data_IF_395797253392
#
_entry.id   IF_395797253392
#
_cell.length_a   1.000
_cell.length_b   1.000
_cell.length_c   1.000
_cell.angle_alpha   90.00
_cell.angle_beta   90.00
_cell.angle_gamma   90.00
#
_symmetry.space_group_name_H-M   'P 1'
#
loop_
_entity.id
_entity.type
_entity.pdbx_description
1 polymer ?
#
# COMPACT_ATOMS: atom_id res chain seq x y z
N UNK A 1 -37.88 -10.07 -21.93
CA UNK A 1 -37.27 -9.19 -21.08
C UNK A 1 -36.15 -9.48 -20.89
N UNK A 2 -35.13 -8.71 -21.69
CA UNK A 2 -33.38 -9.47 -20.81
C UNK A 2 -33.01 -8.51 -19.84
N UNK A 3 -32.27 -9.12 -18.92
CA UNK A 3 -31.37 -8.23 -17.82
C UNK A 3 -30.54 -7.45 -18.38
N UNK A 4 -30.41 -6.33 -18.58
CA UNK A 4 -29.22 -5.40 -18.36
C UNK A 4 -27.60 -5.90 -17.97
N UNK A 5 -27.03 -6.22 -19.17
CA UNK A 5 -25.49 -6.47 -19.21
C UNK A 5 -24.82 -5.71 -17.75
N UNK A 6 -24.62 -6.55 -16.31
CA UNK A 6 -23.80 -6.08 -15.47
C UNK A 6 -22.62 -5.51 -15.90
N UNK A 7 -21.78 -4.68 -15.83
CA UNK A 7 -20.57 -4.39 -15.76
C UNK A 7 -19.28 -4.98 -15.67
N UNK A 8 -18.54 -6.22 -16.42
CA UNK A 8 -17.38 -7.37 -15.82
C UNK A 8 -16.65 -6.41 -15.41
N UNK A 9 -16.40 -6.54 -13.78
CA UNK A 9 -15.27 -6.14 -13.35
C UNK A 9 -13.96 -6.47 -13.91
N UNK A 10 -13.25 -5.11 -14.17
CA UNK A 10 -12.02 -5.47 -14.85
C UNK A 10 -11.04 -6.25 -14.71
N UNK A 11 -11.85 -6.94 -13.36
CA UNK A 11 -10.03 -8.03 -12.71
C UNK A 11 -10.80 -9.38 -12.88
N UNK A 12 -11.29 -9.53 -13.83
CA UNK A 12 -11.83 -10.75 -14.11
C UNK A 12 -11.33 -12.01 -15.23
N UNK A 13 -9.90 -11.49 -15.01
CA UNK A 13 -8.51 -12.44 -15.78
C UNK A 13 -7.58 -12.59 -14.52
N UNK A 14 -7.45 -11.78 -13.32
CA UNK A 14 -6.25 -12.73 -12.37
C UNK A 14 -6.90 -13.41 -12.21
N UNK A 15 -5.89 -14.68 -12.45
CA UNK A 15 -5.74 -15.96 -12.01
C UNK A 15 -6.13 -15.95 -10.32
N UNK A 16 -6.67 -17.14 -9.70
CA UNK A 16 -6.79 -17.24 -8.56
C UNK A 16 -5.50 -17.89 -8.22
N UNK A 17 -5.04 -17.33 -7.59
CA UNK A 17 -3.73 -17.32 -7.22
C UNK A 17 -3.11 -18.96 -5.86
N UNK A 18 -5.02 -18.75 -5.43
CA UNK A 18 -5.10 -19.56 -3.69
C UNK A 18 -5.24 -21.16 -4.48
N UNK A 19 -5.36 -21.26 -6.24
CA UNK A 19 -4.64 -23.31 -6.05
C UNK A 19 -3.49 -23.46 -6.82
N UNK A 20 -2.77 -24.27 -5.89
CA UNK A 20 -2.22 -25.17 -6.18
C UNK A 20 -0.80 -25.40 -5.72
N UNK A 21 -0.15 -24.48 -5.22
CA UNK A 21 1.23 -25.48 -4.75
C UNK A 21 0.73 -25.72 -3.25
N UNK A 22 1.20 -27.17 -2.82
CA UNK A 22 0.44 -27.73 -1.91
C UNK A 22 1.77 -26.93 -0.41
N UNK A 23 0.84 -26.12 0.51
CA UNK A 23 1.33 -25.28 1.29
C UNK A 23 2.51 -26.04 2.02
N UNK A 24 3.92 -25.68 2.34
CA UNK A 24 4.78 -26.50 3.15
C UNK A 24 4.22 -26.18 4.66
N UNK A 25 4.66 -27.43 5.29
CA UNK A 25 3.89 -27.65 6.89
C UNK A 25 5.24 -27.38 7.61
N UNK A 26 6.57 -26.38 8.29
CA UNK A 26 7.53 -26.81 8.78
C UNK A 26 6.95 -27.39 10.10
N UNK A 27 7.90 -27.68 10.48
CA UNK A 27 7.79 -28.01 11.99
C UNK A 27 8.68 -26.75 12.74
N UNK A 28 8.90 -26.17 14.16
CA UNK A 28 8.85 -24.99 15.08
C UNK A 28 10.56 -25.36 14.92
N UNK A 29 11.06 -26.04 15.35
CA UNK A 29 12.56 -26.35 15.12
C UNK A 29 13.01 -26.58 13.64
N UNK A 30 12.51 -26.53 12.71
CA UNK A 30 12.80 -26.46 11.34
C UNK A 30 13.15 -25.29 11.11
N UNK A 31 11.58 -24.31 11.77
CA UNK A 31 11.67 -22.95 11.14
C UNK A 31 12.74 -21.78 12.21
N UNK A 32 13.40 -22.25 13.05
CA UNK A 32 14.09 -21.88 14.38
C UNK A 32 15.44 -22.26 13.53
N UNK A 33 15.95 -22.93 12.89
CA UNK A 33 17.02 -23.61 12.24
C UNK A 33 17.59 -22.91 11.32
N UNK A 34 16.16 -22.61 10.63
CA UNK A 34 16.30 -21.63 9.23
C UNK A 34 16.86 -20.12 9.59
N UNK A 35 16.08 -19.95 10.62
CA UNK A 35 16.05 -18.55 11.45
C UNK A 35 17.43 -18.21 11.61
N UNK A 36 17.85 -19.22 12.42
CA UNK A 36 19.82 -19.39 13.03
C UNK A 36 20.78 -19.46 11.60
N UNK A 37 20.43 -20.14 10.74
CA UNK A 37 21.26 -19.91 9.69
C UNK A 37 20.87 -18.34 8.92
N UNK A 38 20.40 -18.15 8.21
CA UNK A 38 19.55 -16.98 7.97
C UNK A 38 20.53 -15.79 8.86
N UNK A 39 20.42 -15.40 10.66
CA UNK A 39 21.14 -14.67 10.95
C UNK A 39 22.57 -14.63 10.42
N UNK A 40 22.86 -16.10 10.69
CA UNK A 40 24.72 -16.64 10.24
C UNK A 40 25.06 -15.79 8.79
N UNK A 41 24.38 -15.98 7.80
CA UNK A 41 24.25 -15.48 6.58
C UNK A 41 24.57 -14.11 6.35
N UNK A 42 23.68 -13.46 7.37
CA UNK A 42 23.79 -12.24 7.13
C UNK A 42 24.89 -11.70 8.32
N UNK A 43 25.40 -11.80 9.57
CA UNK A 43 25.96 -11.61 10.15
C UNK A 43 27.88 -11.74 9.13
N UNK A 44 27.94 -12.99 8.55
CA UNK A 44 28.91 -13.43 7.95
C UNK A 44 29.55 -12.55 6.60
N UNK A 45 28.56 -11.69 6.12
CA UNK A 45 28.27 -11.02 4.91
C UNK A 45 28.19 -12.17 4.19
N UNK A 46 27.08 -13.02 3.97
CA UNK A 46 26.83 -14.37 3.20
C UNK A 46 27.84 -15.70 2.98
N UNK A 47 28.96 -15.11 3.79
CA UNK A 47 30.23 -16.06 3.83
C UNK A 47 29.72 -17.88 4.01
N UNK A 48 28.86 -17.65 5.33
CA UNK A 48 28.39 -18.79 6.52
C UNK A 48 26.60 -18.87 6.08
N UNK A 49 26.39 -19.95 6.27
CA UNK A 49 25.00 -20.02 6.68
C UNK A 49 24.19 -20.15 5.42
N UNK A 50 22.52 -20.11 5.05
CA UNK A 50 21.94 -19.83 4.10
C UNK A 50 20.98 -19.10 4.21
N UNK A 51 20.67 -18.29 3.11
CA UNK A 51 19.00 -17.48 3.44
C UNK A 51 17.73 -18.62 3.22
N UNK A 52 17.19 -18.01 4.20
CA UNK A 52 16.37 -18.92 4.81
C UNK A 52 15.36 -18.07 3.56
N UNK A 53 14.30 -19.68 2.98
CA UNK A 53 13.80 -19.75 1.94
C UNK A 53 12.17 -20.27 3.21
N UNK A 54 10.83 -19.25 3.00
CA UNK A 54 9.86 -19.79 3.55
C UNK A 54 8.72 -19.72 2.33
N UNK A 55 9.05 -19.71 1.07
CA UNK A 55 7.72 -19.49 0.09
C UNK A 55 7.23 -20.49 0.19
N UNK A 56 6.06 -20.59 0.14
CA UNK A 56 4.60 -21.01 0.44
C UNK A 56 4.44 -21.90 1.95
N UNK A 57 5.51 -21.56 2.76
CA UNK A 57 5.40 -22.05 3.87
C UNK A 57 3.92 -21.51 4.77
N UNK A 58 3.48 -22.11 5.99
CA UNK A 58 2.41 -22.21 6.72
C UNK A 58 3.18 -21.19 8.19
N UNK A 59 2.95 -20.23 8.28
CA UNK A 59 3.84 -19.24 9.29
C UNK A 59 2.56 -18.42 9.97
N UNK A 60 1.31 -18.60 10.14
CA UNK A 60 0.62 -18.30 10.82
C UNK A 60 0.70 -17.70 12.23
N UNK A 61 0.26 -16.94 12.81
CA UNK A 61 0.59 -16.34 13.91
C UNK A 61 1.93 -16.35 14.48
N UNK A 62 2.96 -16.39 13.69
CA UNK A 62 4.14 -16.76 13.94
C UNK A 62 4.52 -15.50 14.48
N UNK A 63 5.79 -15.08 15.51
CA UNK A 63 6.31 -14.01 15.89
C UNK A 63 7.63 -14.03 15.53
N UNK A 64 7.95 -13.07 14.72
CA UNK A 64 9.33 -12.54 13.86
C UNK A 64 9.65 -11.36 14.05
N UNK A 65 9.50 -10.72 15.45
CA UNK A 65 9.50 -9.40 16.19
C UNK A 65 10.95 -9.01 16.13
N UNK A 66 11.35 -7.88 15.71
CA UNK A 66 12.41 -7.36 15.77
C UNK A 66 13.49 -8.15 15.44
N UNK A 67 13.42 -9.33 14.51
CA UNK A 67 14.36 -10.17 14.07
C UNK A 67 15.27 -9.50 12.66
N UNK A 68 16.40 -9.76 12.07
CA UNK A 68 17.07 -9.55 10.88
C UNK A 68 16.68 -10.49 9.86
N UNK A 69 15.47 -9.91 8.95
CA UNK A 69 15.03 -10.92 7.79
C UNK A 69 15.35 -10.44 6.24
N UNK A 70 16.36 -9.45 6.11
CA UNK A 70 16.92 -8.85 5.20
C UNK A 70 16.94 -9.88 3.89
N UNK A 71 16.37 -9.40 2.87
CA UNK A 71 16.57 -10.05 1.62
C UNK A 71 15.58 -11.53 1.81
N UNK A 72 14.94 -12.26 3.18
CA UNK A 72 14.20 -13.33 3.25
C UNK A 72 13.06 -13.07 2.14
N UNK A 73 13.05 -15.08 1.42
CA UNK A 73 11.76 -15.10 1.26
C UNK A 73 10.79 -15.74 1.81
N UNK A 74 9.70 -15.32 1.35
CA UNK A 74 8.12 -15.64 1.86
C UNK A 74 7.31 -15.46 0.69
N UNK A 75 7.92 -15.46 -0.33
CA UNK A 75 6.81 -15.19 -1.40
C UNK A 75 5.52 -16.55 -1.74
N UNK A 76 4.32 -16.37 -1.68
CA UNK A 76 3.20 -17.45 -1.43
C UNK A 76 3.10 -17.68 0.03
N UNK A 77 3.68 -17.59 0.89
CA UNK A 77 3.54 -17.73 2.38
C UNK A 77 2.38 -17.30 3.23
N UNK A 78 2.24 -18.18 3.87
CA UNK A 78 0.81 -17.78 4.74
C UNK A 78 1.50 -17.07 6.31
N UNK A 79 1.07 -15.96 6.27
CA UNK A 79 1.42 -14.94 7.38
C UNK A 79 0.24 -14.61 8.04
N UNK A 80 -0.96 -14.89 8.40
CA UNK A 80 -1.94 -14.51 8.74
C UNK A 80 -2.32 -14.23 10.34
N UNK A 81 -1.78 -12.82 10.80
CA UNK A 81 -1.58 -12.87 12.31
C UNK A 81 0.00 -12.84 12.18
N UNK A 82 0.75 -12.97 11.51
CA UNK A 82 2.03 -12.87 12.17
C UNK A 82 2.71 -11.72 12.35
N UNK A 83 3.43 -11.39 13.44
CA UNK A 83 4.00 -10.29 13.87
C UNK A 83 5.43 -9.68 13.01
N UNK A 84 5.54 -8.70 13.04
CA UNK A 84 6.68 -8.50 12.19
C UNK A 84 7.29 -7.02 12.58
N UNK A 85 6.93 -6.58 14.11
CA UNK A 85 6.89 -5.48 14.91
C UNK A 85 8.47 -5.43 14.72
N UNK A 86 8.48 -3.78 14.21
CA UNK A 86 10.28 -3.36 14.37
C UNK A 86 11.00 -5.07 13.60
N UNK A 87 10.56 -5.02 12.65
CA UNK A 87 11.62 -6.14 11.74
C UNK A 87 12.11 -5.88 11.10
N UNK A 88 13.46 -5.89 10.42
CA UNK A 88 14.57 -5.55 9.41
C UNK A 88 14.31 -6.82 7.87
N UNK A 89 13.12 -6.18 7.07
CA UNK A 89 12.66 -7.03 6.25
C UNK A 89 13.38 -6.35 4.56
N UNK A 90 14.03 -5.25 4.67
CA UNK A 90 14.80 -5.01 3.65
C UNK A 90 15.01 -5.78 2.52
N UNK A 91 14.30 -5.64 1.52
CA UNK A 91 14.33 -6.14 -0.14
C UNK A 91 13.83 -7.84 0.31
N UNK A 92 13.00 -7.98 1.37
CA UNK A 92 12.21 -9.07 1.79
C UNK A 92 11.62 -9.32 0.41
N UNK A 93 11.10 -10.83 -0.34
CA UNK A 93 10.28 -11.30 -1.19
C UNK A 93 8.82 -11.59 -0.28
N UNK A 94 7.64 -10.98 -0.39
CA UNK A 94 6.57 -11.32 -0.32
C UNK A 94 5.28 -11.46 -1.16
N UNK A 95 5.84 -11.36 -2.38
CA UNK A 95 4.80 -11.67 -3.52
C UNK A 95 4.34 -12.59 -3.69
N UNK A 96 2.73 -12.10 -3.64
CA UNK A 96 1.78 -13.12 -3.63
C UNK A 96 1.55 -14.02 -2.15
N UNK A 97 2.01 -13.15 -0.75
CA UNK A 97 1.98 -13.97 0.62
C UNK A 97 0.71 -13.40 1.11
N UNK A 98 -0.35 -14.19 1.94
CA UNK A 98 -1.20 -13.86 2.22
C UNK A 98 -0.94 -13.59 3.84
N UNK A 99 -1.51 -12.28 4.05
CA UNK A 99 -0.66 -11.76 5.45
C UNK A 99 -2.12 -10.93 6.02
N UNK A 100 -2.89 -11.44 5.78
CA UNK A 100 -4.20 -10.76 6.67
C UNK A 100 -4.21 -10.59 8.36
N UNK A 101 -4.36 -9.63 8.71
CA UNK A 101 -4.49 -8.96 9.94
C UNK A 101 -2.63 -9.13 10.30
N UNK A 102 -1.97 -9.38 9.40
CA UNK A 102 -0.62 -9.45 10.24
C UNK A 102 -0.16 -7.80 10.52
N UNK A 103 0.55 -7.66 11.58
CA UNK A 103 1.44 -6.79 11.95
C UNK A 103 2.76 -6.32 11.41
N UNK A 104 3.09 -5.11 10.73
CA UNK A 104 4.44 -4.47 10.44
C UNK A 104 4.75 -3.22 11.15
N UNK A 105 4.45 -2.82 11.97
CA UNK A 105 4.42 -1.74 13.14
C UNK A 105 6.07 -1.53 13.08
N UNK A 106 6.37 -0.37 12.72
CA UNK A 106 8.15 -0.05 12.98
C UNK A 106 8.63 -1.06 12.51
N UNK A 107 8.43 -1.35 11.63
CA UNK A 107 9.08 -2.67 9.83
C UNK A 107 9.69 -1.40 9.43
N UNK A 108 10.90 -2.24 8.71
CA UNK A 108 11.94 -1.65 7.38
C UNK A 108 11.74 -2.58 6.64
N UNK A 109 10.54 -2.64 5.50
CA UNK A 109 10.48 -2.66 4.44
C UNK A 109 10.56 -2.57 3.31
N UNK A 110 11.64 -1.58 2.93
CA UNK A 110 12.36 -0.56 2.14
C UNK A 110 12.57 -1.76 1.17
N UNK A 111 12.59 -1.57 -0.22
CA UNK A 111 12.26 -2.05 -1.27
C UNK A 111 12.38 -3.27 -1.37
N UNK A 112 11.18 -3.84 -0.02
CA UNK A 112 11.04 -5.05 -0.16
C UNK A 112 9.89 -5.31 -1.61
N UNK A 113 9.60 -6.80 -1.95
CA UNK A 113 8.80 -6.87 -3.05
C UNK A 113 7.14 -7.81 -1.91
N UNK A 114 6.17 -7.16 -2.18
CA UNK A 114 4.86 -7.27 -1.63
C UNK A 114 3.91 -7.51 -3.10
N UNK A 115 4.06 -7.41 -4.33
CA UNK A 115 3.57 -7.44 -5.61
C UNK A 115 2.09 -8.56 -5.24
N UNK A 116 0.80 -7.96 -5.31
CA UNK A 116 -0.30 -8.98 -4.83
C UNK A 116 -0.32 -9.85 -3.87
N UNK A 117 -0.06 -9.48 -2.62
CA UNK A 117 0.31 -9.94 -1.59
C UNK A 117 -1.51 -9.57 -1.00
N UNK A 118 -1.95 -10.52 -0.14
CA UNK A 118 -2.99 -10.04 0.63
C UNK A 118 -2.57 -9.56 1.68
N UNK A 119 -2.80 -8.32 2.18
CA UNK A 119 -2.61 -7.57 3.10
C UNK A 119 -3.77 -6.85 4.11
N UNK A 120 -4.46 -7.45 3.76
CA UNK A 120 -6.29 -6.44 4.39
C UNK A 120 -6.39 -6.83 5.95
N UNK A 121 -6.53 -5.89 6.24
CA UNK A 121 -6.44 -5.20 7.65
C UNK A 121 -5.22 -5.52 8.56
N UNK A 122 -4.34 -5.86 7.36
CA UNK A 122 -2.69 -5.47 8.17
C UNK A 122 -2.31 -4.28 8.80
N UNK A 123 -1.93 -4.27 9.79
CA UNK A 123 -1.09 -2.92 10.84
C UNK A 123 0.48 -2.67 9.99
N UNK A 124 0.75 -1.45 9.67
CA UNK A 124 1.96 -0.84 9.14
C UNK A 124 1.97 0.87 9.42
N UNK A 125 1.77 0.91 11.05
CA UNK A 125 1.69 2.26 11.62
C UNK A 125 3.51 2.25 11.82
N UNK A 126 3.47 3.23 11.39
CA UNK A 126 5.19 4.21 11.29
C UNK A 126 5.96 3.03 10.68
N UNK A 127 6.07 2.02 9.86
CA UNK A 127 6.57 1.25 8.36
C UNK A 127 7.37 2.30 8.02
N UNK A 128 8.69 1.59 7.31
CA UNK A 128 9.35 2.17 6.50
C UNK A 128 9.23 1.23 5.34
N UNK A 129 8.17 1.79 4.38
CA UNK A 129 8.26 1.36 3.09
C UNK A 129 8.73 1.86 1.67
N UNK A 130 10.00 2.77 1.79
CA UNK A 130 10.34 3.29 0.76
C UNK A 130 10.93 2.39 -0.64
N UNK A 131 9.97 2.75 -1.66
CA UNK A 131 10.54 2.14 -2.98
C UNK A 131 10.66 0.59 -2.63
N UNK A 132 9.22 0.15 -2.08
CA UNK A 132 8.70 -0.97 -2.19
C UNK A 132 8.02 -1.16 -3.45
N UNK A 133 7.52 -2.67 -3.93
CA UNK A 133 6.64 -2.97 -5.50
C UNK A 133 5.82 -3.97 -4.54
N UNK A 134 4.66 -2.84 -5.05
CA UNK A 134 3.65 -3.27 -3.94
C UNK A 134 2.25 -3.25 -5.15
N UNK A 135 2.69 -3.12 -6.14
CA UNK A 135 1.62 -3.61 -7.46
C UNK A 135 0.87 -4.75 -7.31
N UNK A 136 -0.94 -4.08 -7.49
CA UNK A 136 -1.97 -5.04 -7.34
C UNK A 136 -2.33 -5.31 -5.71
N UNK A 137 -1.27 -5.24 -4.51
CA UNK A 137 -1.65 -5.55 -3.46
C UNK A 137 -3.04 -5.36 -3.03
N UNK A 138 -3.29 -5.83 -2.16
CA UNK A 138 -4.55 -6.35 -1.27
C UNK A 138 -4.40 -5.56 -0.08
N UNK A 139 -5.01 -4.41 0.15
CA UNK A 139 -4.41 -3.59 1.34
C UNK A 139 -6.10 -2.41 2.22
N UNK A 140 -7.49 -3.31 2.05
CA UNK A 140 -8.35 -3.10 1.95
C UNK A 140 -8.27 -3.06 3.72
N UNK A 141 -8.82 -1.73 4.40
CA UNK A 141 -8.85 -1.85 5.51
C UNK A 141 -7.45 -1.82 6.31
N UNK A 142 -6.40 -1.43 5.62
CA UNK A 142 -4.94 -1.32 6.39
C UNK A 142 -4.69 -0.26 7.18
N UNK A 143 -4.08 -0.42 8.01
CA UNK A 143 -3.73 0.98 8.95
C UNK A 143 -1.80 1.00 8.42
N UNK A 144 -1.98 2.47 7.60
CA UNK A 144 -0.62 2.89 7.23
C UNK A 144 -0.43 4.51 7.81
N UNK A 145 -0.60 4.30 9.25
CA UNK A 145 -0.41 5.89 9.99
C UNK A 145 0.87 6.39 10.03
N UNK A 146 1.15 7.56 9.36
CA UNK A 146 2.98 7.72 9.45
C UNK A 146 3.64 6.97 8.76
N UNK A 147 3.26 6.05 7.93
CA UNK A 147 3.98 4.93 6.70
C UNK A 147 5.10 5.88 5.67
N UNK A 148 6.04 5.41 5.86
CA UNK A 148 6.98 6.21 4.85
C UNK A 148 6.97 5.27 3.20
N UNK A 149 6.14 5.43 2.28
CA UNK A 149 5.84 4.88 1.15
C UNK A 149 6.80 5.75 -0.03
N UNK A 150 7.58 6.92 0.20
CA UNK A 150 8.40 7.22 -0.69
C UNK A 150 8.48 6.49 -2.11
N UNK A 151 8.65 7.01 -3.20
CA UNK A 151 8.85 6.17 -4.15
C UNK A 151 8.35 4.86 -4.59
N UNK A 152 7.71 4.38 -3.59
CA UNK A 152 6.79 3.03 -3.47
C UNK A 152 6.03 3.10 -4.56
N UNK A 153 6.21 1.75 -5.39
CA UNK A 153 4.67 1.56 -6.53
C UNK A 153 3.53 0.63 -6.10
N UNK A 154 2.53 1.36 -5.76
CA UNK A 154 1.59 1.03 -5.30
C UNK A 154 0.30 0.73 -6.73
N UNK A 155 0.78 0.85 -8.05
CA UNK A 155 -0.19 0.95 -8.80
C UNK A 155 -1.41 -0.09 -8.90
N UNK A 156 -2.42 0.36 -8.91
CA UNK A 156 -3.70 -0.78 -9.16
C UNK A 156 -3.90 -1.59 -8.10
N UNK A 157 -2.96 -0.99 -6.59
CA UNK A 157 -3.39 -1.25 -5.46
C UNK A 157 -4.69 -1.40 -4.74
N UNK A 158 -5.23 -1.52 -3.83
CA UNK A 158 -6.41 -1.93 -3.59
C UNK A 158 -6.59 -1.26 -1.68
N UNK A 159 -6.58 0.04 -1.57
CA UNK A 159 -6.83 0.71 -0.40
C UNK A 159 -7.59 1.37 0.13
N UNK A 160 -9.24 0.95 -0.11
CA UNK A 160 -10.30 0.94 -0.18
C UNK A 160 -10.50 1.21 1.85
N UNK A 161 -11.07 1.96 1.91
CA UNK A 161 -11.34 1.86 3.92
C UNK A 161 -9.67 1.95 4.07
N UNK A 162 -8.61 2.29 3.93
CA UNK A 162 -7.32 2.07 4.47
C UNK A 162 -7.02 3.49 5.12
N UNK A 163 -6.00 3.60 5.96
CA UNK A 163 -5.68 4.61 6.76
C UNK A 163 -4.84 5.22 6.40
N UNK A 164 -4.30 6.34 6.15
CA UNK A 164 -2.85 6.82 5.71
C UNK A 164 -2.42 8.26 6.34
N UNK A 165 -3.17 8.31 7.25
CA UNK A 165 -3.05 9.73 8.00
C UNK A 165 -1.73 10.10 8.04
N UNK A 166 -0.98 10.91 7.81
CA UNK A 166 0.14 11.92 7.91
C UNK A 166 1.02 10.83 7.24
N UNK A 167 0.33 10.10 6.63
CA UNK A 167 1.98 8.97 5.67
C UNK A 167 2.56 10.10 4.59
N UNK A 168 4.22 9.85 4.40
CA UNK A 168 4.76 10.36 3.42
C UNK A 168 4.62 9.16 1.64
N UNK A 169 4.27 9.64 0.80
CA UNK A 169 3.73 9.19 -0.37
C UNK A 169 4.48 10.16 -1.47
N UNK A 170 5.53 11.07 -1.39
CA UNK A 170 5.88 11.77 -2.38
C UNK A 170 6.63 10.80 -3.19
N UNK A 171 6.62 11.35 -4.63
CA UNK A 171 6.89 10.44 -5.34
C UNK A 171 6.10 9.23 -5.95
N UNK A 172 4.99 8.44 -4.85
CA UNK A 172 4.76 7.32 -4.90
C UNK A 172 4.11 7.01 -6.21
N UNK A 173 4.19 5.82 -6.86
CA UNK A 173 3.56 5.41 -8.26
C UNK A 173 1.94 4.81 -7.65
N UNK A 174 0.65 5.95 -8.08
CA UNK A 174 -0.53 5.42 -7.11
C UNK A 174 -1.67 5.38 -8.82
N UNK A 175 -0.91 4.97 -9.75
CA UNK A 175 -2.00 4.67 -11.18
C UNK A 175 -2.60 3.77 -10.83
N UNK A 176 -4.16 4.25 -11.21
CA UNK A 176 -5.44 3.59 -10.91
C UNK A 176 -5.41 3.08 -9.76
N UNK A 177 -4.84 2.97 -8.43
CA UNK A 177 -5.00 2.64 -7.05
C UNK A 177 -6.39 3.05 -6.93
N UNK A 178 -7.06 1.95 -5.78
CA UNK A 178 -7.98 2.28 -4.85
C UNK A 178 -7.95 3.04 -3.62
N UNK A 179 -8.78 4.40 -3.53
CA UNK A 179 -8.70 4.79 -2.64
C UNK A 179 -10.15 4.85 -1.71
N UNK A 180 -11.27 4.15 -2.24
CA UNK A 180 -12.45 4.59 -1.56
C UNK A 180 -12.50 4.83 -0.01
N UNK A 181 -13.41 5.62 0.51
CA UNK A 181 -13.60 5.73 1.65
C UNK A 181 -12.19 6.04 2.84
N UNK A 182 -10.91 5.60 1.93
CA UNK A 182 -9.16 5.44 2.50
C UNK A 182 -9.55 7.21 3.18
N UNK A 183 -8.71 7.29 4.21
CA UNK A 183 -8.21 8.38 5.40
C UNK A 183 -6.48 8.82 5.00
N UNK A 184 -6.71 9.68 4.06
CA UNK A 184 -5.54 10.58 3.79
C UNK A 184 -4.91 11.68 4.42
N UNK A 185 -5.66 11.82 5.34
CA UNK A 185 -5.76 13.29 5.93
C UNK A 185 -4.36 13.75 6.23
N UNK A 186 -4.05 14.99 6.43
CA UNK A 186 -2.74 15.26 6.24
C UNK A 186 -1.01 14.44 5.96
N UNK A 187 -1.45 13.74 4.49
CA UNK A 187 -0.49 12.68 3.80
C UNK A 187 0.37 13.70 3.00
N UNK A 188 1.13 13.14 2.62
CA UNK A 188 2.03 13.99 2.40
C UNK A 188 2.43 13.57 0.89
N UNK A 189 1.40 14.28 -0.54
CA UNK A 189 1.37 13.12 -2.09
C UNK A 189 2.36 14.04 -3.15
N UNK A 190 3.07 15.07 -2.71
CA UNK A 190 3.83 15.69 -3.48
C UNK A 190 4.67 14.64 -4.70
N UNK A 191 4.30 15.38 -6.21
CA UNK A 191 4.85 14.44 -6.70
C UNK A 191 4.65 13.07 -7.10
N UNK A 192 2.94 12.92 -6.87
CA UNK A 192 2.88 11.78 -6.29
C UNK A 192 1.77 11.19 -7.68
N UNK A 193 1.66 9.69 -8.60
CA UNK A 193 1.50 10.09 -9.44
C UNK A 193 -0.43 9.33 -9.47
N UNK A 194 -1.22 10.27 -9.31
CA UNK A 194 -2.10 9.84 -9.08
C UNK A 194 -3.69 9.29 -10.08
N UNK A 195 -2.51 9.04 -11.65
CA UNK A 195 -3.91 8.92 -12.90
C UNK A 195 -4.38 7.82 -12.55
N UNK A 196 -5.51 8.22 -12.90
CA UNK A 196 -7.26 6.98 -12.67
C UNK A 196 -6.97 6.38 -11.32
N UNK A 197 -6.41 7.16 -10.62
CA UNK A 197 -7.31 6.54 -8.98
C UNK A 197 -8.38 6.95 -8.53
N UNK A 198 -8.76 6.18 -7.81
CA UNK A 198 -10.35 5.86 -7.01
C UNK A 198 -10.12 6.61 -5.59
N UNK A 199 -10.38 8.09 -5.65
CA UNK A 199 -10.92 8.57 -4.34
C UNK A 199 -11.78 8.89 -4.07
N UNK A 200 -13.08 8.31 -4.54
CA UNK A 200 -14.66 8.51 -4.13
C UNK A 200 -14.52 8.55 -2.97
N UNK A 201 -15.38 9.77 -2.44
CA UNK A 201 -15.41 9.54 -0.66
C UNK A 201 -13.79 9.37 0.20
N UNK A 202 -13.05 9.69 -0.44
CA UNK A 202 -11.86 9.62 0.47
C UNK A 202 -11.70 10.87 0.93
N UNK A 203 -11.25 10.86 2.07
CA UNK A 203 -10.54 11.87 3.07
C UNK A 203 -9.14 12.88 2.59
N UNK A 204 -8.72 13.65 2.13
CA UNK A 204 -7.77 14.16 2.01
C UNK A 204 -7.10 15.81 2.78
N UNK A 205 -8.34 15.71 3.82
CA UNK A 205 -8.28 17.53 4.70
C UNK A 205 -6.40 17.63 4.98
N UNK A 206 -6.19 18.57 4.76
CA UNK A 206 -4.86 19.27 5.00
C UNK A 206 -3.51 18.37 3.88
N UNK A 207 -4.25 17.46 3.24
CA UNK A 207 -3.10 16.91 2.24
C UNK A 207 -2.53 17.89 1.47
N UNK A 208 -0.86 17.07 1.51
CA UNK A 208 0.09 18.04 0.30
C UNK A 208 -0.28 17.37 -1.00
N UNK A 209 -0.46 17.89 -2.36
CA UNK A 209 -0.79 17.27 -3.42
C UNK A 209 0.08 18.20 -4.73
N UNK A 210 1.07 19.05 -4.07
CA UNK A 210 1.88 20.06 -4.96
C UNK A 210 2.38 18.62 -5.88
N UNK A 211 2.51 19.49 -7.03
CA UNK A 211 2.95 18.77 -8.39
C UNK A 211 2.85 17.40 -8.86
N UNK A 212 1.04 16.61 -7.63
CA UNK A 212 0.66 15.45 -8.17
C UNK A 212 0.23 15.66 -9.65
N UNK A 213 -0.28 14.71 -9.64
CA UNK A 213 -0.61 14.15 -11.41
C UNK A 213 -1.84 13.56 -11.18
N UNK A 214 -3.16 13.84 -11.48
CA UNK A 214 -4.39 13.63 -11.32
C UNK A 214 -5.11 13.70 -12.36
N UNK A 215 -4.57 13.23 -13.20
CA UNK A 215 -5.75 13.50 -14.89
C UNK A 215 -6.17 11.94 -14.77
N UNK A 216 -7.50 11.82 -14.81
CA UNK A 216 -8.94 10.77 -14.96
C UNK A 216 -8.88 10.23 -13.64
N UNK A 217 -8.76 10.44 -12.27
CA UNK A 217 -8.56 10.03 -10.70
C UNK A 217 -10.03 10.67 -10.50
N UNK A 218 -10.78 9.73 -9.85
CA UNK A 218 -11.92 10.12 -9.37
C UNK A 218 -12.42 10.44 -8.31
N UNK A 219 -12.58 11.76 -7.94
CA UNK A 219 -13.11 12.75 -6.67
C UNK A 219 -14.23 12.66 -5.95
N UNK A 220 -15.06 11.87 -6.59
CA UNK A 220 -16.73 12.64 -6.68
C UNK A 220 -16.57 11.99 -4.48
N UNK A 221 -17.27 13.07 -4.38
CA UNK A 221 -17.14 13.19 -2.98
C UNK A 221 -16.00 12.85 -2.01
N UNK A 222 -15.23 13.25 -2.88
CA UNK A 222 -13.18 13.30 -1.73
C UNK A 222 -13.56 14.94 -1.00
N UNK A 223 -13.22 14.64 0.27
CA UNK A 223 -12.94 16.26 1.42
C UNK A 223 -11.23 16.43 0.61
N UNK A 224 -11.76 17.12 0.14
CA UNK A 224 -10.04 18.32 0.11
C UNK A 224 -9.82 19.42 0.65
N UNK A 225 -10.73 19.43 2.15
CA UNK A 225 -10.77 20.64 2.97
C UNK A 225 -9.41 21.05 3.41
N UNK A 226 -8.66 22.40 3.23
CA UNK A 226 -7.37 22.55 3.91
C UNK A 226 -6.39 22.08 2.77
N UNK A 227 -6.39 20.91 1.81
CA UNK A 227 -5.24 20.34 0.71
C UNK A 227 -4.83 21.40 -0.03
N UNK A 228 -3.51 21.17 -0.48
CA UNK A 228 -2.86 21.82 -1.01
C UNK A 228 -2.32 21.19 -2.64
N UNK A 229 -3.64 21.60 -3.75
CA UNK A 229 -3.11 21.27 -4.82
C UNK A 229 -2.33 22.24 -5.64
N UNK A 230 -1.71 23.27 -5.36
CA UNK A 230 -0.56 24.18 -6.00
C UNK A 230 0.32 23.05 -7.23
N UNK A 231 0.24 23.76 -8.01
CA UNK A 231 0.93 22.73 -9.05
C UNK A 231 0.33 21.43 -10.13
N UNK A 232 -0.70 20.87 -9.14
CA UNK A 232 -1.08 19.72 -9.68
C UNK A 232 -1.65 19.74 -11.19
N UNK A 233 -1.02 18.54 -11.51
CA UNK A 233 -1.48 18.35 -13.10
C UNK A 233 -2.26 17.74 -13.54
N UNK A 234 -3.34 17.66 -14.51
CA UNK A 234 -3.80 16.72 -14.69
C UNK A 234 -5.53 16.92 -14.27
N UNK A 235 -5.68 17.81 -13.28
CA UNK A 235 -6.50 17.98 -12.88
C UNK A 235 -8.22 18.84 -13.79
N UNK A 236 -8.96 18.19 -13.61
CA UNK A 236 -10.27 19.13 -14.82
C UNK A 236 -10.95 19.39 -13.72
N UNK A 237 -11.47 21.20 -13.79
CA UNK A 237 -13.04 21.41 -13.55
C UNK A 237 -14.33 20.46 -13.09
N UNK A 238 -14.48 19.59 -13.74
CA UNK A 238 -15.11 18.81 -13.39
C UNK A 238 -15.02 17.90 -12.29
N UNK A 239 -13.94 17.37 -12.44
CA UNK A 239 -13.33 16.45 -11.13
C UNK A 239 -13.47 17.21 -10.22
N UNK A 240 -12.95 18.48 -10.10
CA UNK A 240 -12.60 19.61 -8.71
C UNK A 240 -14.57 19.35 -8.27
N UNK A 241 -15.63 19.73 -9.15
CA UNK A 241 -16.68 20.06 -8.91
C UNK A 241 -17.45 19.07 -7.87
N UNK A 242 -16.94 17.84 -8.07
CA UNK A 242 -17.71 16.28 -7.76
C UNK A 242 -17.08 16.31 -6.65
N UNK A 243 -15.82 17.23 -5.95
CA UNK A 243 -15.16 17.12 -4.52
C UNK A 243 -15.77 17.98 -3.56
N UNK A 244 -15.25 17.66 -2.45
CA UNK A 244 -15.70 18.93 -0.92
C UNK A 244 -14.10 19.76 -1.00
N UNK A 245 -14.64 20.93 -0.98
CA UNK A 245 -13.44 22.39 -1.00
C UNK A 245 -13.69 23.16 -0.45
N UNK A 246 -12.89 24.28 0.48
CA UNK A 246 -13.18 25.03 1.56
C UNK A 246 -12.37 26.28 1.50
N UNK A 247 -12.36 27.31 1.99
CA UNK A 247 -11.35 28.49 1.52
C UNK A 247 -10.02 28.12 2.33
N UNK A 248 -10.08 27.34 2.86
CA UNK A 248 -8.71 26.81 2.91
C UNK A 248 -7.60 25.80 1.79
N UNK A 249 -8.50 25.29 0.85
CA UNK A 249 -8.23 24.36 -0.51
C UNK A 249 -7.60 25.72 -1.42
N UNK A 250 -6.22 25.17 -1.09
CA UNK A 250 -5.40 25.61 -2.47
C UNK A 250 -5.58 25.15 -3.95
N UNK A 251 -5.94 25.86 -4.62
CA UNK A 251 -5.83 25.16 -6.59
C UNK A 251 -5.24 25.44 -7.25
N UNK A 252 -4.92 24.76 -8.12
CA UNK A 252 -4.36 25.06 -9.21
C UNK A 252 -4.53 26.04 -9.81
N UNK A 253 -3.68 26.68 -10.83
CA UNK A 253 -4.29 27.69 -11.37
C UNK A 253 -4.63 27.55 -12.43
N UNK A 254 -5.98 28.42 -12.78
CA UNK A 254 -7.05 28.33 -13.70
C UNK A 254 -8.15 27.51 -13.33
N UNK A 255 -8.29 26.97 -12.17
CA UNK A 255 -9.41 26.11 -11.78
C UNK A 255 -9.80 27.31 -10.37
N UNK A 256 -11.06 26.90 -10.41
CA UNK A 256 -12.31 27.42 -9.24
C UNK A 256 -13.26 27.08 -8.31
N UNK A 257 -12.53 26.76 -7.38
CA UNK A 257 -13.58 26.97 -6.34
C UNK A 257 -14.99 26.91 -5.86
N UNK A 258 -15.79 25.54 -5.60
CA UNK A 258 -17.36 25.55 -5.79
C UNK A 258 -18.03 27.03 -5.15
N UNK A 259 -17.24 27.56 -4.17
CA UNK A 259 -18.05 28.64 -3.22
C UNK A 259 -18.03 29.58 -4.32
N UNK A 260 -16.52 30.10 -4.87
CA UNK A 260 -16.19 30.51 -5.70
C UNK A 260 -17.50 31.28 -7.30
N UNK A 261 -17.44 29.71 -8.06
CA UNK A 261 -18.22 29.82 -8.58
C UNK A 261 -19.91 30.57 -8.53
N UNK A 262 -20.40 30.26 -7.27
CA UNK A 262 -21.44 31.25 -6.96
C UNK A 262 -21.95 32.27 -6.66
N UNK A 263 -20.68 33.06 -7.01
CA UNK A 263 -20.73 34.48 -6.81
C UNK A 263 -20.79 35.30 -8.35
#
# INVERSE_FOLDING_TARGET
MAEPDRPQSPFAGMADFSARTPLRVLLSDEIEQMLAEHRLYLETEYHQGHRANFSSADLTGRDFSGLNLRGIKMDRAVLRGADFTGAHLQSANLVGALAEQACFDRADLSRARLSGANLVSASFEDVCLANAEMEFALMANAVLQGACLGEADMSGAQLDAAVLTGADLRRANLRGAGFRHARLDAADLRDARLGGAFLVGASLRGADLRGAYLRLARLDGADLSDANLEGVEGLMQGQLNLAHCNSGTKLPMGLIGIEDAKR
#
